data_IF_012886703277
#
_entry.id   IF_012886703277
#
_cell.length_a   1.000
_cell.length_b   1.000
_cell.length_c   1.000
_cell.angle_alpha   90.00
_cell.angle_beta   90.00
_cell.angle_gamma   90.00
#
_symmetry.space_group_name_H-M   'P 1'
#
loop_
_entity.id
_entity.type
_entity.pdbx_description
1 polymer ?
#
# COMPACT_ATOMS: atom_id res chain seq x y z
N UNK A 1 4.93 -73.06 -14.53
CA UNK A 1 3.61 -73.26 -13.88
C UNK A 1 3.37 -71.51 -12.89
N UNK A 2 2.35 -71.08 -12.90
CA UNK A 2 2.21 -69.47 -12.16
C UNK A 2 2.51 -68.74 -12.96
N UNK A 3 1.26 -67.98 -13.04
CA UNK A 3 1.08 -66.51 -13.56
C UNK A 3 0.34 -65.85 -13.14
N UNK A 4 1.09 -64.09 -12.34
CA UNK A 4 -0.15 -63.45 -12.06
C UNK A 4 0.43 -62.18 -11.75
N UNK A 5 -0.08 -61.13 -12.76
CA UNK A 5 0.24 -59.71 -13.10
C UNK A 5 -1.40 -59.33 -13.49
N UNK A 6 -1.85 -58.40 -12.75
CA UNK A 6 -2.88 -58.02 -12.81
C UNK A 6 -3.42 -56.59 -12.19
N UNK A 7 -3.59 -54.90 -13.19
CA UNK A 7 -4.47 -54.11 -12.41
C UNK A 7 -3.86 -52.89 -10.96
N UNK A 8 -3.17 -51.60 -11.98
CA UNK A 8 -3.51 -50.78 -11.08
C UNK A 8 -2.82 -49.66 -12.13
N UNK A 9 -3.48 -49.52 -13.62
CA UNK A 9 -2.84 -48.47 -14.35
C UNK A 9 -4.10 -47.84 -14.95
N UNK A 10 -5.62 -48.12 -14.58
CA UNK A 10 -6.92 -47.92 -15.28
C UNK A 10 -7.68 -46.81 -14.66
N UNK A 11 -7.11 -45.70 -14.35
CA UNK A 11 -8.18 -44.73 -13.16
C UNK A 11 -8.00 -43.51 -13.58
N UNK A 12 -7.02 -43.19 -14.62
CA UNK A 12 -6.99 -41.76 -14.79
C UNK A 12 -7.53 -41.14 -15.92
N UNK A 13 -7.63 -42.24 -16.82
CA UNK A 13 -8.60 -41.69 -18.24
C UNK A 13 -9.89 -41.51 -18.34
N UNK A 14 -10.95 -42.12 -17.40
CA UNK A 14 -12.13 -42.11 -17.80
C UNK A 14 -12.62 -40.06 -17.21
N UNK A 15 -12.03 -39.87 -16.40
CA UNK A 15 -12.98 -38.36 -15.56
C UNK A 15 -12.70 -37.50 -16.84
N UNK A 16 -11.78 -37.64 -17.76
CA UNK A 16 -11.76 -36.04 -18.64
C UNK A 16 -12.59 -36.22 -20.00
N UNK A 17 -13.80 -37.01 -20.09
CA UNK A 17 -14.86 -37.09 -21.19
C UNK A 17 -15.56 -36.60 -20.99
N UNK A 18 -16.17 -36.53 -19.70
CA UNK A 18 -17.33 -36.44 -19.63
C UNK A 18 -17.80 -34.90 -19.09
N UNK A 19 -16.71 -33.77 -19.07
CA UNK A 19 -17.11 -32.35 -18.99
C UNK A 19 -17.79 -31.35 -20.04
N UNK A 20 -16.38 -31.85 -21.19
CA UNK A 20 -16.98 -31.33 -22.55
C UNK A 20 -18.30 -31.34 -23.33
N UNK A 21 -19.19 -31.62 -22.90
CA UNK A 21 -20.15 -32.16 -23.10
C UNK A 21 -21.55 -31.21 -23.18
N UNK A 22 -21.72 -30.55 -21.85
CA UNK A 22 -22.46 -29.69 -20.95
C UNK A 22 -22.26 -28.37 -22.13
N UNK A 23 -21.28 -28.00 -22.14
CA UNK A 23 -21.12 -26.51 -22.97
C UNK A 23 -21.67 -26.28 -24.14
N UNK A 24 -22.60 -27.41 -25.40
CA UNK A 24 -23.02 -27.24 -26.56
C UNK A 24 -24.51 -27.38 -26.57
N UNK A 25 -25.46 -27.09 -25.31
CA UNK A 25 -27.16 -27.90 -25.40
C UNK A 25 -27.77 -26.55 -24.95
N UNK A 26 -27.08 -25.26 -24.52
CA UNK A 26 -27.51 -24.22 -24.55
C UNK A 26 -27.89 -22.98 -25.71
N UNK A 27 -27.20 -23.25 -26.09
CA UNK A 27 -27.05 -21.73 -27.18
C UNK A 27 -27.99 -22.17 -28.70
N UNK A 28 -29.45 -22.66 -28.68
CA UNK A 28 -29.61 -22.99 -29.80
C UNK A 28 -31.29 -23.19 -29.40
N UNK A 29 -32.08 -22.39 -28.65
CA UNK A 29 -33.32 -21.98 -28.56
C UNK A 29 -33.80 -20.84 -28.07
N UNK A 30 -33.95 -19.78 -28.90
CA UNK A 30 -35.10 -18.58 -29.12
C UNK A 30 -34.63 -17.61 -29.73
N UNK A 31 -35.07 -17.56 -30.76
CA UNK A 31 -34.87 -15.65 -31.65
C UNK A 31 -35.85 -16.40 -32.80
N UNK A 32 -36.53 -15.74 -32.54
CA UNK A 32 -38.00 -14.94 -33.59
C UNK A 32 -39.33 -14.76 -33.00
N UNK A 33 -39.45 -13.10 -32.59
CA UNK A 33 -41.03 -13.38 -32.75
C UNK A 33 -40.40 -11.25 -32.23
N UNK A 34 -41.32 -10.08 -33.27
CA UNK A 34 -40.77 -8.92 -32.59
C UNK A 34 -41.93 -8.07 -32.75
N UNK A 35 -42.24 -6.94 -31.62
CA UNK A 35 -43.15 -5.96 -32.33
C UNK A 35 -42.19 -4.40 -31.58
N UNK A 36 -42.81 -3.54 -32.27
CA UNK A 36 -42.33 -2.43 -32.07
C UNK A 36 -42.50 -1.34 -30.87
N UNK A 37 -41.86 -0.30 -30.32
CA UNK A 37 -42.01 0.93 -30.25
C UNK A 37 -41.12 1.34 -29.60
N UNK A 38 -39.65 2.91 -30.50
CA UNK A 38 -40.26 3.47 -30.73
C UNK A 38 -39.74 4.71 -29.85
N UNK A 39 -38.70 5.39 -30.16
CA UNK A 39 -38.21 6.73 -30.05
C UNK A 39 -36.48 6.75 -29.49
N UNK A 40 -35.67 7.12 -31.01
CA UNK A 40 -35.06 8.46 -31.02
C UNK A 40 -33.97 8.36 -30.22
N UNK A 41 -32.27 8.94 -30.72
CA UNK A 41 -31.52 9.86 -31.33
C UNK A 41 -31.78 11.13 -30.88
N UNK A 42 -30.71 12.07 -31.41
CA UNK A 42 -29.48 11.71 -32.20
C UNK A 42 -28.15 12.01 -31.17
N UNK A 43 -26.80 12.27 -32.14
CA UNK A 43 -25.40 12.72 -31.38
C UNK A 43 -25.27 13.96 -31.17
N UNK A 44 -24.00 14.36 -30.98
CA UNK A 44 -23.06 14.72 -31.32
C UNK A 44 -21.51 14.44 -30.94
N UNK A 45 -20.79 15.05 -31.49
CA UNK A 45 -18.96 14.49 -31.43
C UNK A 45 -18.56 16.26 -30.81
N UNK A 46 -17.59 16.00 -29.72
CA UNK A 46 -17.14 17.33 -29.52
C UNK A 46 -15.29 16.51 -28.95
N UNK A 47 -14.69 17.03 -29.21
CA UNK A 47 -13.02 16.45 -29.06
C UNK A 47 -12.23 17.07 -29.86
N UNK A 48 -11.30 18.15 -29.31
CA UNK A 48 -10.62 18.48 -27.95
C UNK A 48 -9.78 19.45 -27.44
N UNK A 49 -8.97 19.37 -26.29
CA UNK A 49 -7.94 20.88 -26.15
C UNK A 49 -8.68 21.42 -24.58
N UNK A 50 -8.75 20.66 -23.42
CA UNK A 50 -8.80 21.91 -22.12
C UNK A 50 -7.68 21.06 -20.82
N UNK A 51 -6.66 21.24 -20.59
CA UNK A 51 -6.55 20.40 -19.50
C UNK A 51 -7.82 20.58 -17.98
N UNK A 52 -8.63 19.46 -18.17
CA UNK A 52 -9.36 19.39 -16.97
C UNK A 52 -8.39 19.64 -15.59
N UNK A 53 -9.00 20.98 -14.76
CA UNK A 53 -8.60 20.95 -13.10
C UNK A 53 -9.36 19.85 -12.86
N UNK A 54 -8.22 18.91 -11.98
CA UNK A 54 -8.69 18.15 -11.53
C UNK A 54 -9.59 18.35 -9.87
N UNK A 55 -10.96 17.57 -10.14
CA UNK A 55 -11.90 18.08 -9.05
C UNK A 55 -11.67 17.36 -7.80
N UNK A 56 -11.01 16.30 -7.27
CA UNK A 56 -10.52 15.41 -6.10
C UNK A 56 -10.49 16.21 -5.04
N UNK A 57 -9.98 17.91 -4.73
CA UNK A 57 -10.23 18.25 -3.75
C UNK A 57 -11.41 17.99 -3.00
N UNK A 58 -12.44 17.29 -3.23
CA UNK A 58 -14.08 17.85 -2.89
C UNK A 58 -14.06 15.95 -1.60
N UNK A 59 -13.11 15.17 -2.12
CA UNK A 59 -13.38 14.02 -1.36
C UNK A 59 -12.39 14.07 0.19
N UNK A 60 -11.86 14.77 0.34
CA UNK A 60 -10.91 15.48 1.29
C UNK A 60 -11.30 15.27 2.85
N UNK A 61 -12.95 15.13 2.80
CA UNK A 61 -13.90 14.91 4.05
C UNK A 61 -13.16 13.06 4.64
N UNK A 62 -12.48 12.58 3.82
CA UNK A 62 -12.67 10.89 4.51
C UNK A 62 -11.06 11.17 5.43
N UNK A 63 -10.26 12.29 5.41
CA UNK A 63 -9.04 12.27 5.75
C UNK A 63 -8.90 12.50 7.56
N UNK A 64 -10.37 12.33 8.26
CA UNK A 64 -10.38 12.31 9.61
C UNK A 64 -9.40 12.30 10.64
N UNK A 65 -8.31 11.56 10.37
CA UNK A 65 -7.38 10.92 11.39
C UNK A 65 -6.04 11.31 11.14
N UNK A 66 -5.75 11.66 9.58
CA UNK A 66 -4.29 12.59 9.65
C UNK A 66 -3.84 14.04 8.67
N UNK A 67 -3.11 14.36 9.42
CA UNK A 67 -2.69 15.70 9.03
C UNK A 67 -2.51 16.29 8.03
N UNK A 68 -3.27 17.54 7.17
CA UNK A 68 -2.30 18.16 5.82
C UNK A 68 -1.74 19.35 6.41
N UNK A 69 0.08 18.75 6.15
CA UNK A 69 0.72 19.92 6.08
C UNK A 69 1.07 20.36 4.76
N UNK A 70 1.64 21.73 4.71
CA UNK A 70 2.53 22.53 3.84
C UNK A 70 3.69 22.13 3.25
N UNK A 71 4.03 22.32 2.55
CA UNK A 71 5.38 21.87 2.13
C UNK A 71 6.49 22.89 3.16
N UNK A 72 6.02 24.01 2.89
CA UNK A 72 7.02 24.87 3.87
C UNK A 72 7.43 24.54 5.50
N UNK A 73 5.90 23.89 6.25
CA UNK A 73 5.93 23.55 7.03
C UNK A 73 6.92 21.93 7.62
N UNK A 74 7.14 21.26 6.41
CA UNK A 74 7.64 20.11 5.98
C UNK A 74 8.86 20.36 5.53
N UNK A 75 9.50 21.75 5.13
CA UNK A 75 11.13 22.17 5.15
C UNK A 75 11.14 22.41 6.39
N UNK A 76 10.43 23.15 7.09
CA UNK A 76 11.15 23.68 8.69
C UNK A 76 11.21 22.30 9.65
N UNK A 77 10.39 21.07 9.09
CA UNK A 77 10.55 20.16 9.68
C UNK A 77 11.64 19.38 9.49
N UNK A 78 12.12 19.61 8.46
CA UNK A 78 13.25 18.31 7.76
C UNK A 78 14.88 19.35 7.61
N UNK A 79 14.17 20.56 7.97
CA UNK A 79 15.61 21.19 8.33
C UNK A 79 15.42 21.63 6.44
N UNK A 80 14.96 21.86 5.67
CA UNK A 80 14.95 22.45 4.18
C UNK A 80 15.61 20.83 3.46
N UNK A 81 14.90 19.86 3.94
CA UNK A 81 15.39 18.46 3.45
C UNK A 81 16.89 17.80 3.04
N UNK A 82 17.85 18.74 4.59
CA UNK A 82 19.13 18.39 4.41
C UNK A 82 19.53 16.87 4.14
N UNK A 83 20.27 16.60 3.49
CA UNK A 83 21.27 15.22 3.20
C UNK A 83 21.81 14.88 4.55
N UNK A 84 22.14 15.44 5.61
CA UNK A 84 22.36 15.19 6.74
C UNK A 84 21.45 14.66 7.93
N UNK A 85 19.26 14.50 6.99
CA UNK A 85 19.03 14.35 7.79
C UNK A 85 18.35 13.15 7.17
N UNK A 86 19.09 12.65 5.88
CA UNK A 86 18.68 10.99 5.01
C UNK A 86 18.38 10.22 6.10
N UNK A 87 17.23 9.16 6.40
CA UNK A 87 17.05 8.20 6.35
C UNK A 87 17.29 7.26 6.13
N UNK A 88 16.42 6.91 4.63
CA UNK A 88 17.11 5.99 3.63
C UNK A 88 16.49 6.46 2.20
N UNK A 89 16.37 6.14 1.01
CA UNK A 89 16.35 6.09 -0.06
C UNK A 89 16.08 5.10 -1.28
N UNK A 90 15.02 5.07 -2.13
CA UNK A 90 15.41 4.02 -2.94
C UNK A 90 13.84 4.48 -4.07
N UNK A 91 13.34 3.75 -4.89
CA UNK A 91 12.17 3.66 -5.50
C UNK A 91 11.13 4.31 -5.54
N UNK A 92 10.66 4.08 -4.21
CA UNK A 92 9.88 4.80 -3.21
C UNK A 92 10.01 6.53 -2.66
N UNK A 93 11.51 7.03 -3.70
CA UNK A 93 11.71 8.24 -2.97
C UNK A 93 12.69 8.03 -1.81
N UNK A 94 12.57 9.31 -1.47
CA UNK A 94 13.44 9.82 -0.28
C UNK A 94 12.93 9.64 1.54
N UNK A 95 13.29 9.25 2.42
CA UNK A 95 12.76 9.27 3.77
C UNK A 95 13.90 10.34 4.59
N UNK A 96 13.06 11.43 5.04
CA UNK A 96 14.01 12.27 5.96
C UNK A 96 13.52 12.39 7.08
N UNK A 97 14.40 12.50 8.46
CA UNK A 97 14.44 12.57 9.67
C UNK A 97 14.08 14.15 10.16
N UNK A 98 12.80 14.58 10.76
CA UNK A 98 12.18 15.54 11.16
C UNK A 98 11.85 15.75 12.60
N UNK A 99 11.52 16.89 12.70
CA UNK A 99 11.32 16.76 14.08
C UNK A 99 9.74 18.29 14.07
N UNK A 100 8.62 17.52 14.54
CA UNK A 100 7.55 18.69 14.65
C UNK A 100 7.35 19.54 16.10
N UNK A 101 7.37 20.56 16.63
CA UNK A 101 7.25 21.39 17.24
C UNK A 101 6.50 22.60 17.47
N UNK A 102 6.14 23.18 18.50
CA UNK A 102 4.72 24.06 18.68
C UNK A 102 5.05 25.46 17.72
N UNK A 103 6.25 25.59 17.37
CA UNK A 103 6.53 26.92 16.44
C UNK A 103 6.06 26.24 14.85
N UNK A 104 6.28 25.04 14.69
CA UNK A 104 5.59 24.72 13.34
C UNK A 104 4.45 24.65 13.06
N UNK A 105 3.78 24.00 14.13
CA UNK A 105 1.83 24.08 14.21
C UNK A 105 2.10 23.73 15.54
N UNK A 106 1.00 25.40 16.47
CA UNK A 106 0.24 25.05 17.89
C UNK A 106 -0.71 24.13 17.80
N UNK A 107 -0.07 23.22 19.04
CA UNK A 107 -0.88 22.39 19.10
C UNK A 107 -0.87 21.06 18.73
N UNK A 108 -0.01 20.78 18.17
CA UNK A 108 0.69 19.50 17.96
C UNK A 108 1.81 19.72 18.90
N UNK A 109 1.65 18.25 19.78
CA UNK A 109 2.68 17.28 20.41
C UNK A 109 3.72 17.77 19.86
N UNK A 110 4.94 17.81 20.66
CA UNK A 110 6.35 18.01 19.70
C UNK A 110 6.73 16.67 19.61
N UNK A 111 7.12 15.72 18.67
CA UNK A 111 7.53 14.75 18.40
C UNK A 111 8.62 14.31 17.08
N UNK A 112 9.13 13.85 16.94
CA UNK A 112 9.96 13.09 15.61
C UNK A 112 9.31 12.38 15.02
N UNK A 113 9.28 13.06 13.89
CA UNK A 113 8.96 12.14 12.93
C UNK A 113 10.07 11.29 11.51
N UNK A 114 9.21 10.75 10.42
CA UNK A 114 9.99 10.61 9.27
C UNK A 114 8.89 10.71 7.91
N UNK A 115 9.73 11.43 7.46
CA UNK A 115 8.89 12.17 5.98
C UNK A 115 9.21 12.15 4.93
N UNK A 116 8.36 10.97 4.14
CA UNK A 116 8.60 10.50 3.02
C UNK A 116 8.11 11.20 1.75
N UNK A 117 9.12 11.52 0.73
CA UNK A 117 9.11 12.15 -0.55
C UNK A 117 9.08 11.28 -0.78
N UNK A 118 8.01 11.65 -2.36
CA UNK A 118 7.71 10.39 -3.36
C UNK A 118 8.27 10.95 -4.25
N UNK A 119 8.82 9.64 -5.30
CA UNK A 119 9.21 10.46 -6.58
C UNK A 119 8.52 11.04 -7.45
N UNK A 120 8.94 12.03 -8.20
CA UNK A 120 8.02 12.77 -8.89
C UNK A 120 7.64 11.71 -10.51
N UNK A 121 7.91 10.66 -10.35
CA UNK A 121 8.18 10.21 -12.13
C UNK A 121 6.97 9.52 -12.34
N UNK A 122 5.79 10.38 -12.93
CA UNK A 122 4.67 10.38 -13.30
C UNK A 122 3.34 9.63 -12.31
N UNK A 123 2.77 9.02 -13.28
CA UNK A 123 1.08 8.83 -12.40
C UNK A 123 1.67 7.88 -11.22
N UNK A 124 2.82 7.03 -10.78
CA UNK A 124 3.03 5.78 -9.70
C UNK A 124 3.08 7.02 -8.89
N UNK A 125 4.06 7.85 -8.39
CA UNK A 125 3.97 8.70 -7.13
C UNK A 125 2.58 9.21 -6.96
N UNK A 126 1.79 9.67 -7.11
CA UNK A 126 0.53 10.75 -6.72
C UNK A 126 -0.14 9.18 -6.54
N UNK A 127 -0.38 7.47 -7.24
CA UNK A 127 -1.22 6.74 -6.95
C UNK A 127 -0.56 5.70 -5.56
N UNK A 128 0.86 6.06 -5.47
CA UNK A 128 1.43 5.60 -4.14
C UNK A 128 0.41 6.30 -3.11
N UNK A 129 0.95 7.56 -3.35
CA UNK A 129 0.50 8.77 -2.44
C UNK A 129 -0.94 8.64 -1.44
N UNK A 130 -2.05 8.60 -2.76
CA UNK A 130 -3.60 8.04 -2.84
C UNK A 130 -3.51 6.59 -2.15
N UNK A 131 -3.29 5.39 -2.45
CA UNK A 131 -2.96 4.35 -1.72
C UNK A 131 -2.73 4.62 -0.26
N UNK A 132 -1.87 5.23 -0.09
CA UNK A 132 -0.66 5.42 0.98
C UNK A 132 -2.10 6.14 2.36
N UNK A 133 -2.09 7.13 1.76
CA UNK A 133 -3.15 8.45 2.44
C UNK A 133 -4.46 7.42 2.38
N UNK A 134 -5.17 6.76 1.66
CA UNK A 134 -6.56 6.42 1.89
C UNK A 134 -6.56 5.28 2.86
N UNK A 135 -5.79 4.54 3.07
CA UNK A 135 -6.13 3.48 3.45
C UNK A 135 -5.10 3.11 4.03
N UNK A 136 -3.95 3.68 4.48
CA UNK A 136 -3.37 3.80 6.23
C UNK A 136 -3.57 4.59 6.94
N UNK A 137 -4.09 5.77 5.93
CA UNK A 137 -4.39 7.05 6.94
C UNK A 137 -5.95 7.04 7.97
N UNK A 138 -6.56 5.64 7.53
CA UNK A 138 -7.58 5.10 7.87
C UNK A 138 -7.53 3.77 9.45
N UNK A 139 -5.77 3.02 8.91
CA UNK A 139 -5.51 2.00 9.56
C UNK A 139 -4.82 2.26 10.98
N UNK A 140 -5.02 1.68 12.26
CA UNK A 140 -4.51 1.88 13.60
C UNK A 140 -4.21 0.14 13.77
N UNK A 141 -3.00 0.10 13.88
CA UNK A 141 -2.64 -1.16 14.64
C UNK A 141 -1.17 -1.32 15.22
N UNK A 142 -0.90 -2.12 16.59
CA UNK A 142 0.05 -1.32 16.98
C UNK A 142 1.81 -2.65 16.10
N UNK A 143 1.42 -3.27 14.95
CA UNK A 143 2.36 -3.61 14.18
C UNK A 143 2.17 -2.76 12.50
N UNK A 144 1.65 -1.74 12.97
CA UNK A 144 1.60 -0.74 11.64
C UNK A 144 2.25 0.44 11.88
N UNK A 145 2.85 1.34 11.64
CA UNK A 145 3.58 2.49 11.75
C UNK A 145 2.65 3.53 11.18
N UNK A 146 2.07 4.52 12.19
CA UNK A 146 1.26 5.57 12.50
C UNK A 146 1.78 6.20 11.09
N UNK A 147 0.69 6.76 10.28
CA UNK A 147 1.13 8.10 9.40
C UNK A 147 0.14 8.81 10.19
N UNK A 148 1.02 9.85 10.33
CA UNK A 148 0.59 11.37 11.57
C UNK A 148 -0.20 11.97 10.05
N UNK A 149 0.30 12.43 9.00
CA UNK A 149 -0.04 13.05 7.72
C UNK A 149 0.41 13.69 6.52
N UNK A 150 0.47 14.18 5.86
CA UNK A 150 0.74 14.75 4.49
C UNK A 150 0.70 15.93 3.86
N UNK A 151 1.45 15.99 2.48
CA UNK A 151 1.15 17.06 2.10
C UNK A 151 1.31 16.91 0.62
N UNK A 152 0.40 17.77 -0.15
CA UNK A 152 -0.45 17.84 -1.41
C UNK A 152 -0.24 19.00 -2.05
N UNK A 153 0.83 19.76 -2.78
CA UNK A 153 0.92 21.10 -3.12
C UNK A 153 1.43 20.58 -4.71
N UNK A 154 0.84 21.64 -5.32
CA UNK A 154 1.71 21.21 -6.50
C UNK A 154 1.71 20.08 -7.14
N UNK A 155 3.07 19.40 -7.94
CA UNK A 155 3.03 17.94 -7.96
C UNK A 155 4.47 17.15 -6.66
N UNK A 156 4.21 17.86 -5.33
CA UNK A 156 5.13 17.66 -3.99
C UNK A 156 3.79 16.54 -3.52
N UNK A 157 4.44 15.57 -3.46
CA UNK A 157 3.56 13.96 -2.60
C UNK A 157 4.56 13.76 -1.32
N UNK A 158 4.61 14.21 0.21
CA UNK A 158 4.74 13.82 0.86
C UNK A 158 4.38 13.21 2.14
N UNK A 159 4.55 12.30 3.08
CA UNK A 159 3.99 11.45 3.83
C UNK A 159 4.77 11.49 5.31
N UNK A 160 4.07 11.33 6.01
CA UNK A 160 4.38 11.90 7.53
C UNK A 160 4.60 11.11 8.72
N UNK A 161 5.04 9.81 9.17
CA UNK A 161 5.36 8.98 9.57
C UNK A 161 5.58 9.16 10.92
N UNK A 162 5.34 8.53 11.94
CA UNK A 162 6.33 8.31 13.31
C UNK A 162 7.41 8.15 13.41
N UNK A 163 8.70 8.72 13.76
CA UNK A 163 10.04 7.94 14.22
C UNK A 163 10.07 7.05 14.52
N UNK A 164 10.53 5.82 13.76
CA UNK A 164 11.09 4.56 14.30
C UNK A 164 12.54 4.22 14.35
N UNK A 165 12.51 4.70 16.03
CA UNK A 165 14.16 5.07 16.44
C UNK A 165 15.28 3.95 16.36
N UNK A 166 14.89 2.50 16.00
CA UNK A 166 15.81 1.87 15.44
C UNK A 166 15.87 1.59 13.99
N UNK A 167 15.31 1.96 13.63
CA UNK A 167 15.05 1.87 12.12
C UNK A 167 14.80 0.98 11.49
N UNK A 168 15.37 -0.43 10.00
CA UNK A 168 14.48 -1.39 9.61
C UNK A 168 15.30 -2.47 10.09
N UNK A 169 14.25 -3.61 9.73
CA UNK A 169 15.11 -4.81 10.57
C UNK A 169 15.92 -5.50 9.80
N UNK A 170 16.22 -4.88 8.29
CA UNK A 170 17.58 -5.06 7.54
C UNK A 170 18.63 -4.66 8.32
N UNK A 171 18.57 -3.22 8.62
CA UNK A 171 19.98 -3.01 9.10
C UNK A 171 20.58 -4.19 10.74
N UNK A 172 19.43 -4.30 11.32
CA UNK A 172 20.17 -5.49 12.37
C UNK A 172 20.15 -7.04 11.65
N UNK A 173 20.42 -7.32 10.71
CA UNK A 173 20.32 -8.57 10.05
C UNK A 173 21.61 -8.63 9.14
N UNK A 174 21.87 -7.64 8.54
CA UNK A 174 23.20 -7.71 7.41
C UNK A 174 24.00 -6.60 7.60
N UNK A 175 24.02 -5.52 8.86
CA UNK A 175 25.35 -5.23 8.98
C UNK A 175 25.99 -5.41 9.71
N UNK A 176 27.37 -5.71 10.03
CA UNK A 176 28.59 -5.82 9.81
C UNK A 176 28.71 -5.96 11.52
N UNK A 177 28.61 -4.72 11.88
CA UNK A 177 28.84 -4.29 13.10
C UNK A 177 27.65 -4.20 14.05
N UNK A 178 26.33 -5.11 13.54
CA UNK A 178 25.27 -4.92 15.09
C UNK A 178 25.70 -6.12 15.01
N UNK A 179 25.36 -6.47 16.72
CA UNK A 179 25.13 -7.75 17.52
C UNK A 179 24.02 -8.57 17.03
N UNK A 180 23.94 -10.07 16.37
CA UNK A 180 23.28 -10.62 15.91
C UNK A 180 21.86 -10.28 17.18
N UNK A 181 20.55 -10.14 16.64
CA UNK A 181 19.25 -10.04 16.75
C UNK A 181 18.93 -11.54 17.89
N UNK A 182 19.00 -11.47 18.80
CA UNK A 182 18.32 -12.93 19.62
C UNK A 182 17.11 -13.88 19.36
N UNK A 183 17.20 -15.27 19.03
CA UNK A 183 16.18 -15.93 18.72
C UNK A 183 14.75 -15.39 18.88
N UNK A 184 14.52 -14.98 19.96
CA UNK A 184 13.53 -14.55 20.69
C UNK A 184 12.73 -13.29 20.51
N UNK A 185 13.92 -12.70 19.68
CA UNK A 185 13.12 -11.61 19.09
C UNK A 185 13.09 -11.45 17.87
N UNK A 186 13.98 -12.30 16.96
CA UNK A 186 13.32 -12.66 16.14
C UNK A 186 11.89 -12.78 15.56
N UNK A 187 11.68 -14.18 16.74
CA UNK A 187 10.22 -14.77 16.47
C UNK A 187 9.38 -13.47 17.18
N UNK A 188 9.80 -12.42 18.15
CA UNK A 188 8.30 -11.67 18.45
C UNK A 188 8.44 -10.68 17.23
N UNK A 189 9.51 -10.36 16.51
CA UNK A 189 9.42 -9.37 15.33
C UNK A 189 8.95 -9.66 13.74
N UNK A 190 9.12 -11.37 13.64
CA UNK A 190 7.76 -12.34 12.72
C UNK A 190 6.85 -12.64 12.98
N UNK A 191 6.27 -12.85 14.56
CA UNK A 191 4.95 -12.52 15.05
C UNK A 191 4.05 -10.99 14.66
N UNK A 192 5.01 -10.09 15.06
CA UNK A 192 4.37 -8.84 14.67
C UNK A 192 4.29 -8.21 13.69
N UNK A 193 4.97 -8.74 12.61
CA UNK A 193 4.92 -8.90 11.13
C UNK A 193 3.62 -9.22 10.24
N UNK A 194 3.94 -10.07 10.80
CA UNK A 194 2.27 -11.04 10.35
C UNK A 194 1.20 -10.43 11.04
N UNK A 195 1.62 -10.08 12.11
CA UNK A 195 -0.30 -9.86 12.52
C UNK A 195 -0.23 -7.72 11.58
N UNK A 196 0.42 -7.33 11.76
CA UNK A 196 0.33 -6.08 10.92
C UNK A 196 -0.01 -6.42 9.78
N UNK A 197 0.25 -6.95 8.53
CA UNK A 197 -0.12 -8.08 7.43
C UNK A 197 -1.72 -8.53 7.31
N UNK A 198 -1.53 -9.19 8.68
CA UNK A 198 -3.23 -9.53 8.64
C UNK A 198 -4.07 -8.67 9.33
N UNK A 199 -3.50 -7.71 9.76
CA UNK A 199 -4.72 -6.09 10.15
C UNK A 199 -5.18 -5.75 8.84
N UNK A 200 -3.99 -5.99 7.67
CA UNK A 200 -3.99 -4.99 6.18
C UNK A 200 -5.31 -5.78 5.32
N UNK A 201 -5.07 -7.40 5.46
CA UNK A 201 -5.45 -8.20 4.53
C UNK A 201 -6.77 -8.58 5.33
N UNK A 202 -7.59 -7.77 6.71
CA UNK A 202 -8.67 -8.43 7.10
C UNK A 202 -9.55 -6.84 7.18
N UNK A 203 -8.99 -5.87 7.11
CA UNK A 203 -9.35 -4.33 6.59
C UNK A 203 -10.46 -4.54 5.78
N UNK A 204 -11.75 -3.24 6.42
CA UNK A 204 -13.28 -4.05 5.48
C UNK A 204 -12.91 -3.72 3.66
N UNK A 205 -11.67 -2.89 3.46
CA UNK A 205 -11.11 -3.03 1.95
C UNK A 205 -9.92 -3.64 2.01
N UNK A 206 -9.81 -4.85 1.85
CA UNK A 206 -8.27 -5.24 2.04
C UNK A 206 -7.48 -4.50 1.21
N UNK A 207 -6.10 -4.88 1.77
CA UNK A 207 -4.80 -4.06 1.18
C UNK A 207 -3.95 -5.23 0.74
N UNK A 208 -3.40 -5.40 -0.24
CA UNK A 208 -2.54 -6.19 -1.21
C UNK A 208 -1.27 -5.03 -0.53
N UNK A 209 -0.78 -5.80 -0.02
CA UNK A 209 0.95 -4.84 0.27
C UNK A 209 1.55 -5.60 -0.62
N UNK A 210 2.20 -4.74 -1.41
CA UNK A 210 3.04 -5.65 -2.04
C UNK A 210 4.86 -5.20 -2.29
N UNK A 211 5.04 -4.52 -1.06
CA UNK A 211 6.57 -4.75 -0.67
C UNK A 211 6.79 -5.26 0.45
N UNK A 212 6.95 -6.53 0.79
CA UNK A 212 6.44 -6.98 2.17
C UNK A 212 8.38 -7.60 2.00
N UNK A 213 8.98 -6.59 2.97
CA UNK A 213 10.61 -7.04 2.71
C UNK A 213 10.77 -6.28 4.20
N UNK A 214 12.34 -6.61 4.26
CA UNK A 214 13.16 -6.15 5.58
C UNK A 214 13.48 -4.85 5.52
N UNK A 215 13.40 -4.03 4.85
CA UNK A 215 13.40 -2.83 4.61
C UNK A 215 12.34 -2.06 5.55
N UNK A 216 11.16 -2.27 5.02
CA UNK A 216 10.22 -2.12 5.38
C UNK A 216 9.29 -2.40 6.65
N UNK A 217 9.65 -3.39 7.32
CA UNK A 217 9.45 -3.87 8.92
C UNK A 217 10.27 -2.55 9.80
N UNK A 218 9.97 -2.05 10.24
CA UNK A 218 10.61 -0.86 11.17
C UNK A 218 10.77 -1.11 12.56
N UNK A 219 11.72 -0.70 13.25
CA UNK A 219 12.29 -0.90 14.88
C UNK A 219 11.63 0.14 16.34
N UNK A 220 10.79 -0.10 16.74
CA UNK A 220 11.11 0.74 18.24
C UNK A 220 12.01 1.02 18.94
N UNK A 221 11.66 1.93 20.10
CA UNK A 221 13.07 1.68 20.85
C UNK A 221 12.82 0.28 21.73
N UNK A 222 11.62 -0.42 22.37
CA UNK A 222 11.87 -1.46 22.67
C UNK A 222 12.10 -2.82 21.54
N UNK A 223 12.33 -2.70 20.46
CA UNK A 223 12.65 -3.91 19.43
C UNK A 223 11.03 -4.40 18.97
N UNK A 224 10.57 -3.70 19.38
CA UNK A 224 8.52 -4.25 18.83
C UNK A 224 8.81 -3.52 17.38
N UNK A 225 8.56 -4.30 16.74
CA UNK A 225 8.06 -4.09 14.93
C UNK A 225 6.92 -3.68 14.47
N UNK A 226 7.07 -3.18 13.28
CA UNK A 226 5.57 -2.10 12.76
C UNK A 226 6.22 -2.73 11.13
N UNK A 227 5.23 -2.44 10.26
CA UNK A 227 5.32 -2.58 8.92
C UNK A 227 4.88 -1.01 8.19
N UNK A 228 4.96 -0.95 7.46
CA UNK A 228 5.02 0.81 6.52
C UNK A 228 3.98 0.76 5.33
#
# INVERSE_FOLDING_TARGET
MGNCGTREENAVVAAHAQVQQLHLLQHSAKNALADRKHNRTFSDISDPSTPGKIEDTKDISIYNNVIAFTLFELETITKSFRAAYVLGEGGFGTVYKGYIDENVRVGLKSLPVAVKVLNKDGHQGHREWLTEVNFLGQLRHPNLVKLIGYCCEDDHRLLVYEFMFRGSLENHLFRKTASPLPWATRMSIALGAAKGLACLHNAQRPVIYRDFKTSNILLDSGLYCQAV
#
